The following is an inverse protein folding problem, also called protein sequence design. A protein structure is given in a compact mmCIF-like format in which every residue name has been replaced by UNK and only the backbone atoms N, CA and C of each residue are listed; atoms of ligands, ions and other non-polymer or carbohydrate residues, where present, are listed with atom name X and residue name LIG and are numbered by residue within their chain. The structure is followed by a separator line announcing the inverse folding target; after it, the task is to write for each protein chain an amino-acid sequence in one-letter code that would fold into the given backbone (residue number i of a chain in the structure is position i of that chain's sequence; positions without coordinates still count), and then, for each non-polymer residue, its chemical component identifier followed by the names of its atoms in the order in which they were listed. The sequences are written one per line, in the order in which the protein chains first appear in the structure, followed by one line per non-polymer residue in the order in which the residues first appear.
data_IF_111133751302
#
_entry.id   IF_111133751302
#
_cell.length_a   1.000
_cell.length_b   1.000
_cell.length_c   1.000
_cell.angle_alpha   90.00
_cell.angle_beta   90.00
_cell.angle_gamma   90.00
#
_symmetry.space_group_name_H-M   'P 1'
#
loop_
_entity.id
_entity.type
_entity.pdbx_description
1 polymer ?
#
# COMPACT_ATOMS: atom_id res chain seq x y z
N UNK A 1 49.25 -11.08 -0.29
CA UNK A 1 48.20 -10.80 -1.00
C UNK A 1 46.80 -11.24 -0.98
N UNK A 2 46.39 -11.61 0.49
CA UNK A 2 45.06 -12.01 0.75
C UNK A 2 44.37 -11.02 1.92
N UNK A 3 44.65 -9.74 2.29
CA UNK A 3 44.17 -8.80 3.11
C UNK A 3 43.43 -7.76 2.77
N UNK A 4 43.56 -7.79 1.31
CA UNK A 4 43.06 -7.26 0.84
C UNK A 4 41.77 -7.55 0.07
N UNK A 5 41.91 -9.00 -0.03
CA UNK A 5 40.48 -9.39 -0.46
C UNK A 5 39.41 -9.72 0.38
N UNK A 6 40.07 -9.75 1.88
CA UNK A 6 39.12 -9.82 2.93
C UNK A 6 38.60 -8.43 3.16
N UNK A 7 39.54 -7.15 2.71
CA UNK A 7 38.87 -5.87 2.92
C UNK A 7 37.54 -5.88 2.01
N UNK A 8 38.06 -5.99 0.78
CA UNK A 8 36.98 -5.90 -0.46
C UNK A 8 35.45 -6.72 -0.11
N UNK A 9 35.78 -7.80 -0.07
CA UNK A 9 34.58 -8.72 0.65
C UNK A 9 33.98 -7.99 2.00
N UNK A 10 34.31 -7.66 2.86
CA UNK A 10 33.93 -7.21 3.78
C UNK A 10 33.49 -5.74 3.85
N UNK A 11 34.01 -4.90 3.18
CA UNK A 11 33.17 -3.66 2.32
C UNK A 11 31.84 -3.94 1.58
N UNK A 12 32.01 -4.84 0.37
CA UNK A 12 30.75 -4.96 -0.31
C UNK A 12 29.52 -5.70 0.90
N UNK A 13 29.76 -6.44 1.87
CA UNK A 13 29.02 -6.79 2.52
C UNK A 13 28.69 -5.94 3.48
N UNK A 14 29.31 -5.08 4.42
CA UNK A 14 28.88 -3.78 4.87
C UNK A 14 28.06 -3.00 4.34
N UNK A 15 28.32 -2.79 3.02
CA UNK A 15 27.54 -1.95 2.46
C UNK A 15 25.86 -2.72 1.74
N UNK A 16 26.28 -3.93 1.52
CA UNK A 16 24.72 -4.46 1.14
C UNK A 16 24.35 -4.64 2.33
N UNK A 17 24.27 -4.76 3.64
CA UNK A 17 23.50 -4.30 4.77
C UNK A 17 22.84 -3.02 4.69
N UNK A 18 23.66 -1.69 4.71
CA UNK A 18 22.87 -0.66 4.50
C UNK A 18 22.25 -0.46 3.62
N UNK A 19 22.32 -1.07 2.10
CA UNK A 19 21.51 -1.39 1.25
C UNK A 19 20.24 -2.02 1.81
N UNK A 20 20.13 -2.94 2.50
CA UNK A 20 18.94 -3.27 3.27
C UNK A 20 18.40 -2.77 4.10
N UNK A 21 18.88 -2.23 4.92
CA UNK A 21 18.50 -1.09 5.64
C UNK A 21 17.08 0.10 4.98
N UNK A 22 18.26 0.14 3.58
CA UNK A 22 17.46 1.47 3.00
C UNK A 22 16.28 0.92 2.66
N UNK A 23 15.78 -0.31 2.73
CA UNK A 23 14.69 -0.89 1.23
C UNK A 23 13.37 0.03 2.32
N UNK A 24 13.20 -0.25 3.37
CA UNK A 24 11.71 0.39 3.78
C UNK A 24 11.42 2.06 3.93
N UNK A 25 12.89 2.54 3.57
CA UNK A 25 13.65 4.32 4.02
C UNK A 25 13.06 5.30 2.52
N UNK A 26 12.84 6.29 2.36
CA UNK A 26 12.52 7.04 1.10
C UNK A 26 13.72 6.87 0.41
N UNK A 27 15.06 6.78 0.40
CA UNK A 27 16.03 7.00 0.31
C UNK A 27 15.78 5.35 -0.99
N UNK A 28 15.32 4.72 -0.75
CA UNK A 28 15.10 2.90 -1.27
C UNK A 28 16.69 2.30 -1.03
N UNK A 29 16.58 0.83 -1.39
CA UNK A 29 18.16 -0.41 -1.00
C UNK A 29 19.09 0.78 -1.76
N UNK A 30 18.96 0.80 -3.66
CA UNK A 30 19.65 1.09 -4.66
C UNK A 30 20.62 2.06 -4.27
N UNK A 31 19.95 3.31 -3.89
CA UNK A 31 20.77 4.80 -3.21
C UNK A 31 21.44 4.45 -1.85
N UNK A 32 20.84 3.92 -0.82
CA UNK A 32 21.45 3.28 0.50
C UNK A 32 22.50 2.66 0.19
N UNK A 33 22.36 1.78 -0.77
CA UNK A 33 23.56 0.60 -1.36
C UNK A 33 25.02 1.37 -1.78
N UNK A 34 24.32 2.38 -3.05
CA UNK A 34 25.60 3.33 -3.84
C UNK A 34 26.14 3.86 -2.94
N UNK A 35 25.89 5.00 -1.94
CA UNK A 35 26.21 6.04 -1.30
C UNK A 35 27.08 5.01 -0.61
N UNK A 36 26.51 3.65 0.25
CA UNK A 36 27.35 3.12 1.28
C UNK A 36 28.58 2.94 0.49
N UNK A 37 28.76 2.04 -0.91
CA UNK A 37 29.81 2.00 -1.18
C UNK A 37 30.77 2.57 -1.76
N UNK A 38 30.25 4.04 -2.22
CA UNK A 38 30.95 5.31 -2.95
C UNK A 38 31.80 5.80 -1.39
N UNK A 39 31.06 6.14 -0.88
CA UNK A 39 31.34 7.32 0.79
C UNK A 39 31.55 6.16 1.81
N UNK A 40 31.40 5.29 2.43
CA UNK A 40 31.78 3.96 2.91
C UNK A 40 30.48 3.26 3.92
N UNK A 41 30.55 2.23 4.01
CA UNK A 41 29.37 1.54 5.51
C UNK A 41 28.71 2.81 6.05
N UNK A 42 30.12 3.23 6.87
CA UNK A 42 29.55 3.92 7.61
C UNK A 42 29.04 5.03 7.77
N UNK A 43 29.37 6.22 6.67
CA UNK A 43 28.34 6.82 5.99
C UNK A 43 27.40 6.96 5.55
N UNK A 44 26.70 5.92 4.58
CA UNK A 44 25.82 5.34 4.16
C UNK A 44 24.72 4.73 4.92
N UNK A 45 25.47 4.20 6.27
CA UNK A 45 24.11 3.89 7.57
C UNK A 45 23.83 5.19 8.56
N UNK A 46 24.45 6.15 8.62
CA UNK A 46 24.16 7.26 9.31
C UNK A 46 23.03 8.53 8.50
N UNK A 47 22.97 8.04 6.36
CA UNK A 47 22.44 9.17 5.98
C UNK A 47 21.10 7.89 5.30
N UNK A 48 21.18 6.75 5.75
CA UNK A 48 19.89 6.20 5.81
C UNK A 48 19.24 5.81 7.06
N UNK A 49 20.26 5.64 7.96
CA UNK A 49 19.64 5.92 9.68
C UNK A 49 18.62 7.61 9.53
N UNK A 50 19.23 8.65 8.91
CA UNK A 50 18.30 9.99 8.90
C UNK A 50 17.31 9.81 7.93
N UNK A 51 17.37 9.30 6.90
CA UNK A 51 16.13 8.99 5.68
C UNK A 51 14.84 9.21 6.51
N UNK A 52 13.72 9.63 5.68
CA UNK A 52 12.32 9.40 6.60
C UNK A 52 12.25 7.74 5.96
N UNK A 53 11.35 7.22 7.02
CA UNK A 53 10.72 5.94 6.56
C UNK A 53 9.77 5.84 5.80
N UNK A 54 9.92 5.17 4.46
CA UNK A 54 8.49 5.48 3.74
C UNK A 54 7.31 4.53 4.61
N UNK A 55 6.13 6.19 4.49
CA UNK A 55 4.70 5.51 4.89
C UNK A 55 4.44 5.01 3.94
N UNK A 56 4.53 3.84 4.44
CA UNK A 56 3.25 2.73 3.57
C UNK A 56 2.08 3.00 4.19
N UNK A 57 1.08 4.24 3.76
CA UNK A 57 -0.18 4.43 3.86
C UNK A 57 -0.55 3.00 3.38
N UNK A 58 -0.85 1.96 4.17
CA UNK A 58 -1.93 1.08 4.04
C UNK A 58 -2.99 1.66 3.92
N UNK A 59 -3.28 2.22 3.01
CA UNK A 59 -4.75 2.74 2.59
C UNK A 59 -5.22 1.03 2.42
N UNK A 60 -5.73 0.60 3.26
CA UNK A 60 -6.88 -0.16 3.07
C UNK A 60 -7.86 1.30 2.71
N UNK A 61 -8.32 1.29 1.45
CA UNK A 61 -9.34 2.09 0.85
C UNK A 61 -10.34 1.48 1.61
N UNK A 62 -11.39 3.02 2.14
CA UNK A 62 -12.16 3.14 3.12
C UNK A 62 -13.08 2.28 2.09
N UNK A 63 -13.35 1.88 0.96
CA UNK A 63 -14.40 0.81 0.32
C UNK A 63 -14.05 -0.35 1.10
N UNK A 64 -12.87 -1.05 1.02
CA UNK A 64 -12.73 -2.03 1.38
C UNK A 64 -13.30 -2.48 2.89
N UNK A 65 -13.33 -1.53 3.65
CA UNK A 65 -13.70 -1.38 5.13
C UNK A 65 -15.20 -1.46 5.24
N UNK A 66 -15.75 -0.93 4.42
CA UNK A 66 -17.13 -0.82 4.39
C UNK A 66 -17.87 -1.70 3.75
N UNK A 67 -17.10 -2.27 2.32
CA UNK A 67 -17.10 -3.84 1.66
C UNK A 67 -17.65 -4.76 2.56
N UNK A 68 -16.91 -4.46 3.66
CA UNK A 68 -16.51 -6.15 4.63
C UNK A 68 -17.58 -6.05 5.49
N UNK A 69 -17.73 -4.81 6.16
CA UNK A 69 -18.68 -4.46 7.28
C UNK A 69 -20.30 -4.94 6.41
N UNK A 70 -20.38 -4.43 5.63
CA UNK A 70 -21.79 -4.96 4.50
C UNK A 70 -21.99 -6.23 4.74
N UNK A 71 -20.91 -7.24 4.12
CA UNK A 71 -20.94 -7.94 3.83
C UNK A 71 -21.26 -8.97 5.45
N UNK A 72 -20.56 -8.82 6.35
CA UNK A 72 -20.96 -9.08 7.63
C UNK A 72 -22.34 -8.49 8.08
N UNK A 73 -22.90 -7.94 7.93
CA UNK A 73 -24.39 -7.26 8.27
C UNK A 73 -25.15 -8.13 7.58
N UNK A 74 -24.98 -8.48 6.06
CA UNK A 74 -25.79 -9.55 5.91
C UNK A 74 -25.38 -10.82 6.26
N UNK A 75 -24.47 -11.33 6.66
CA UNK A 75 -24.78 -12.52 7.17
C UNK A 75 -24.88 -12.19 8.51
N UNK A 76 -25.45 -11.46 8.97
CA UNK A 76 -26.00 -10.98 10.37
C UNK A 76 -27.63 -11.29 10.30
N UNK A 77 -28.35 -11.22 8.90
CA UNK A 77 -29.83 -10.51 8.28
C UNK A 77 -29.94 -9.11 8.99
N UNK A 78 -28.72 -8.02 8.84
CA UNK A 78 -29.10 -7.16 9.45
C UNK A 78 -28.93 -5.95 8.43
N UNK A 79 -29.88 -6.56 7.28
CA UNK A 79 -30.32 -5.70 5.87
C UNK A 79 -30.06 -4.40 5.74
N UNK A 80 -30.41 -3.58 6.76
CA UNK A 80 -30.51 -1.77 6.68
C UNK A 80 -29.35 -1.40 6.72
N UNK A 81 -28.28 -2.19 7.85
CA UNK A 81 -26.92 -2.05 7.92
C UNK A 81 -25.77 -2.25 6.67
N UNK A 82 -26.14 -3.68 6.23
CA UNK A 82 -25.89 -4.11 5.12
C UNK A 82 -25.81 -2.66 3.97
N UNK A 83 -27.02 -2.93 3.30
CA UNK A 83 -27.39 -1.39 2.83
C UNK A 83 -26.46 -0.15 3.30
N UNK A 84 -26.30 0.26 3.96
CA UNK A 84 -25.57 1.56 4.71
C UNK A 84 -24.74 1.53 4.57
N UNK A 85 -23.77 0.28 5.02
CA UNK A 85 -22.12 0.13 4.98
C UNK A 85 -22.03 -0.14 3.26
N UNK A 86 -23.00 -1.08 2.35
CA UNK A 86 -22.35 -0.87 0.78
C UNK A 86 -22.71 0.71 0.03
N UNK A 87 -23.64 1.43 0.80
CA UNK A 87 -23.74 2.94 0.55
C UNK A 87 -22.23 3.54 0.47
N UNK A 88 -22.08 3.66 1.90
CA UNK A 88 -20.44 4.27 2.28
C UNK A 88 -19.57 3.65 1.36
N UNK A 89 -19.53 2.52 1.28
CA UNK A 89 -18.07 1.99 0.09
C UNK A 89 -18.35 2.77 -1.07
N UNK A 90 -20.02 2.48 -2.03
CA UNK A 90 -19.96 3.11 -3.19
C UNK A 90 -19.54 4.94 -2.93
N UNK A 91 -19.69 5.74 -2.23
CA UNK A 91 -19.58 7.37 -1.60
C UNK A 91 -18.07 7.37 -1.62
N UNK A 92 -16.92 6.43 -0.70
CA UNK A 92 -15.69 6.55 -0.66
C UNK A 92 -15.17 5.96 -2.67
N UNK A 93 -15.96 4.72 -2.45
CA UNK A 93 -15.11 4.49 -4.51
C UNK A 93 -15.18 5.61 -5.55
N UNK A 94 -16.39 6.04 -5.45
CA UNK A 94 -16.89 7.74 -6.25
C UNK A 94 -16.21 8.75 -6.10
N UNK A 95 -15.61 9.03 -4.29
CA UNK A 95 -15.27 10.15 -4.29
C UNK A 95 -13.62 10.48 -4.04
N UNK A 96 -13.22 8.85 -3.81
CA UNK A 96 -11.63 9.06 -3.05
C UNK A 96 -11.17 9.47 -4.47
N UNK A 97 -11.43 9.25 -5.57
CA UNK A 97 -10.79 9.14 -7.23
C UNK A 97 -10.92 10.50 -7.79
N UNK A 98 -11.63 11.42 -7.52
CA UNK A 98 -11.95 12.56 -8.19
C UNK A 98 -10.28 13.16 -8.02
N UNK A 99 -9.95 13.00 -7.21
CA UNK A 99 -8.50 14.42 -6.67
C UNK A 99 -7.11 13.45 -7.63
N UNK A 100 -7.25 11.90 -8.38
CA UNK A 100 -6.05 10.93 -8.50
C UNK A 100 -6.09 10.81 -10.31
N UNK A 101 -5.09 11.47 -10.69
CA UNK A 101 -4.57 10.59 -11.94
C UNK A 101 -4.63 9.06 -11.69
N UNK A 102 -5.43 8.22 -12.50
CA UNK A 102 -5.98 6.62 -12.49
C UNK A 102 -5.06 6.55 -14.25
N UNK A 103 -4.66 5.13 -13.75
CA UNK A 103 -4.70 4.05 -15.47
C UNK A 103 -5.57 3.55 -15.91
N UNK A 104 -6.13 3.90 -16.96
CA UNK A 104 -7.39 3.46 -18.09
C UNK A 104 -7.77 1.91 -16.70
N UNK A 105 -6.86 1.08 -16.91
CA UNK A 105 -7.16 -0.49 -16.46
C UNK A 105 -7.47 -0.01 -15.06
N UNK A 106 -7.22 0.54 -14.11
CA UNK A 106 -7.33 0.88 -12.14
C UNK A 106 -8.94 1.41 -12.49
N UNK A 107 -9.48 2.66 -13.37
CA UNK A 107 -10.53 3.02 -14.12
C UNK A 107 -11.70 1.77 -14.04
N UNK A 108 -11.22 1.11 -15.27
CA UNK A 108 -12.45 0.03 -15.74
C UNK A 108 -12.45 -1.11 -14.22
N UNK A 109 -11.78 -1.50 -13.28
CA UNK A 109 -11.56 -2.20 -12.25
C UNK A 109 -12.63 -1.51 -11.37
N UNK A 110 -12.11 0.03 -10.97
CA UNK A 110 -13.46 0.71 -10.34
C UNK A 110 -14.06 1.11 -10.24
N UNK A 111 -14.89 0.56 -11.64
CA UNK A 111 -16.23 0.84 -12.70
C UNK A 111 -17.10 -0.37 -12.17
N UNK A 112 -16.25 -1.66 -12.38
CA UNK A 112 -16.96 -2.55 -12.15
C UNK A 112 -17.08 -2.78 -10.68
N UNK A 113 -16.26 -2.39 -9.77
CA UNK A 113 -16.76 -2.72 -8.23
C UNK A 113 -17.81 -1.45 -8.22
N UNK A 114 -18.15 -0.54 -8.52
CA UNK A 114 -19.22 0.30 -8.36
C UNK A 114 -20.93 -0.43 -8.49
N UNK A 115 -20.56 -0.72 -10.05
CA UNK A 115 -21.49 -1.70 -10.54
C UNK A 115 -21.86 -2.92 -9.65
N UNK A 116 -20.96 -3.77 -9.22
CA UNK A 116 -21.31 -4.99 -8.28
C UNK A 116 -22.21 -4.11 -6.86
N UNK A 117 -21.37 -3.20 -6.36
CA UNK A 117 -22.14 -2.76 -5.41
C UNK A 117 -23.49 -2.06 -5.55
N UNK A 118 -23.78 -1.37 -6.96
CA UNK A 118 -24.63 -0.72 -6.80
C UNK A 118 -25.89 -1.88 -7.17
N UNK A 119 -25.70 -2.97 -7.28
CA UNK A 119 -26.75 -4.14 -7.90
C UNK A 119 -27.22 -4.88 -6.33
N UNK A 120 -25.82 -4.91 -5.80
CA UNK A 120 -25.94 -5.53 -3.77
C UNK A 120 -27.01 -4.61 -3.83
N UNK A 121 -26.89 -3.53 -3.43
CA UNK A 121 -27.90 -2.57 -2.84
C UNK A 121 -28.82 -2.73 -3.15
N UNK A 122 -29.08 -2.57 -4.25
CA UNK A 122 -30.56 -2.73 -4.69
C UNK A 122 -31.16 -4.36 -4.79
N UNK A 123 -30.63 -5.17 -5.07
CA UNK A 123 -30.38 -6.70 -4.51
C UNK A 123 -31.67 -6.70 -3.23
N UNK A 124 -30.32 -6.06 -1.92
CA UNK A 124 -30.66 -6.39 -0.98
C UNK A 124 -32.27 -5.30 -0.33
N UNK A 125 -31.91 -4.16 -0.84
CA UNK A 125 -33.42 -3.63 -1.28
C UNK A 125 -34.71 -3.66 -1.67
N UNK A 126 -34.63 -4.62 -2.95
CA UNK A 126 -35.71 -5.50 -2.94
C UNK A 126 -36.03 -6.63 -2.09
N UNK A 127 -35.26 -7.31 -1.74
CA UNK A 127 -35.20 -8.24 -0.28
C UNK A 127 -35.80 -7.50 1.19
N UNK A 128 -35.37 -6.44 1.49
CA UNK A 128 -35.92 -5.25 2.23
C UNK A 128 -37.80 -4.67 2.28
N UNK A 129 -38.22 -4.90 1.13
CA UNK A 129 -39.38 -4.57 0.81
C UNK A 129 -40.28 -5.26 0.66
#
# INVERSE_FOLDING_TARGET
MGYNYFYIVGWFGASLLVGLLGKDRKIGFAVSFIVSLLLSPLIGLIVTSFSARVIKVNQRSNYKVYKELGAKAEYKDKTNEAIDHYMDALYHLENDYKNKKISKSQNEKRLQHIDELKRKVEELKKKSA
#
